data_IF_214633432987
#
_entry.id   IF_214633432987
#
_cell.length_a   1.000
_cell.length_b   1.000
_cell.length_c   1.000
_cell.angle_alpha   90.00
_cell.angle_beta   90.00
_cell.angle_gamma   90.00
#
_symmetry.space_group_name_H-M   'P 1'
#
loop_
_entity.id
_entity.type
_entity.pdbx_description
1 polymer ?
#
# COMPACT_ATOMS: atom_id res chain seq x y z
N UNK A 1 16.17 1.86 -27.75
CA UNK A 1 15.80 3.00 -26.68
C UNK A 1 14.14 2.53 -25.85
N UNK A 2 14.77 1.70 -25.20
CA UNK A 2 13.66 1.17 -23.99
C UNK A 2 12.81 2.62 -23.71
N UNK A 3 11.72 2.67 -24.00
CA UNK A 3 10.95 3.57 -23.56
C UNK A 3 10.63 3.35 -22.12
N UNK A 4 9.79 4.71 -21.24
CA UNK A 4 9.24 4.51 -20.52
C UNK A 4 7.59 3.79 -20.27
N UNK A 5 7.38 3.35 -19.43
CA UNK A 5 5.71 2.61 -19.58
C UNK A 5 4.77 3.24 -18.30
N UNK A 6 4.44 3.39 -18.96
CA UNK A 6 2.91 4.45 -18.30
C UNK A 6 1.81 3.39 -18.54
N UNK A 7 1.09 3.31 -17.25
CA UNK A 7 -0.55 3.02 -17.19
C UNK A 7 -1.52 4.25 -16.74
N UNK A 8 -2.86 4.04 -17.31
CA UNK A 8 -3.31 5.76 -16.85
C UNK A 8 -4.41 4.82 -16.56
N UNK A 9 -4.90 5.67 -15.36
CA UNK A 9 -6.14 5.23 -15.17
C UNK A 9 -7.55 4.70 -15.70
N UNK A 10 -7.38 5.92 -16.54
CA UNK A 10 -8.12 5.67 -17.44
C UNK A 10 -8.28 4.47 -18.88
N UNK A 11 -7.42 3.88 -18.92
CA UNK A 11 -7.32 2.40 -19.55
C UNK A 11 -7.57 1.22 -18.74
N UNK A 12 -7.58 1.21 -17.49
CA UNK A 12 -8.43 0.08 -16.61
C UNK A 12 -9.47 -0.07 -16.67
N UNK A 13 -10.11 -1.13 -17.45
CA UNK A 13 -11.76 -1.51 -17.35
C UNK A 13 -11.59 -2.20 -16.38
N UNK A 14 -12.64 -1.88 -15.32
CA UNK A 14 -12.73 -2.35 -14.16
C UNK A 14 -13.79 -3.30 -14.06
N UNK A 15 -13.73 -4.40 -13.58
CA UNK A 15 -14.74 -5.85 -13.75
C UNK A 15 -14.96 -5.90 -12.35
N UNK A 16 -16.05 -5.33 -11.49
CA UNK A 16 -15.90 -5.74 -9.65
C UNK A 16 -16.50 -7.58 -9.79
N UNK A 17 -16.25 -8.03 -9.02
CA UNK A 17 -16.63 -9.36 -8.60
C UNK A 17 -17.98 -9.63 -8.02
N UNK A 18 -18.06 -10.06 -7.50
CA UNK A 18 -19.66 -10.64 -6.33
C UNK A 18 -19.44 -9.88 -5.34
N UNK A 19 -18.45 -9.07 -4.80
CA UNK A 19 -18.19 -8.71 -3.39
C UNK A 19 -17.89 -7.15 -3.73
N UNK A 20 -17.66 -6.74 -4.95
CA UNK A 20 -17.74 -5.45 -5.48
C UNK A 20 -16.19 -4.85 -5.45
N UNK A 21 -15.28 -5.56 -5.44
CA UNK A 21 -13.94 -5.81 -5.14
C UNK A 21 -13.13 -5.98 -6.96
N UNK A 22 -12.05 -5.42 -7.59
CA UNK A 22 -11.20 -5.36 -8.25
C UNK A 22 -10.43 -5.08 -8.24
N UNK A 23 -9.05 -5.87 -8.63
CA UNK A 23 -7.79 -5.78 -8.79
C UNK A 23 -7.14 -5.88 -10.38
N UNK A 24 -6.17 -4.93 -10.52
CA UNK A 24 -5.44 -5.74 -11.35
C UNK A 24 -4.03 -5.00 -11.24
N UNK A 25 -2.94 -6.13 -11.89
CA UNK A 25 -1.63 -5.59 -11.66
C UNK A 25 -1.48 -4.62 -13.04
N UNK A 26 -0.43 -3.56 -12.29
CA UNK A 26 0.04 -2.21 -13.32
C UNK A 26 1.47 -2.89 -13.28
N UNK A 27 1.87 -1.85 -14.55
CA UNK A 27 3.34 -2.69 -14.93
C UNK A 27 3.82 -3.96 -14.75
N UNK A 28 3.02 -4.48 -15.22
CA UNK A 28 3.56 -6.09 -15.41
C UNK A 28 4.28 -6.31 -16.06
N UNK A 29 5.37 -7.20 -15.89
CA UNK A 29 6.52 -7.40 -17.04
C UNK A 29 7.89 -6.47 -17.09
N UNK A 30 7.17 -5.11 -16.71
CA UNK A 30 8.33 -3.89 -16.29
C UNK A 30 8.85 -3.66 -15.25
N UNK A 31 8.97 -4.68 -14.40
CA UNK A 31 10.15 -4.91 -12.88
C UNK A 31 11.03 -5.57 -13.18
N UNK A 32 11.65 -5.38 -12.39
CA UNK A 32 12.95 -6.48 -11.88
C UNK A 32 12.96 -6.04 -10.66
N UNK A 33 13.44 -7.47 -9.37
CA UNK A 33 14.15 -6.90 -7.95
C UNK A 33 12.48 -6.89 -7.17
N UNK A 34 11.44 -8.07 -7.73
CA UNK A 34 10.39 -8.32 -6.89
C UNK A 34 9.50 -7.84 -6.45
N UNK A 35 9.23 -6.22 -6.69
CA UNK A 35 8.14 -5.78 -6.63
C UNK A 35 6.43 -6.00 -7.36
N UNK A 36 5.76 -5.81 -6.96
CA UNK A 36 4.64 -6.16 -7.69
C UNK A 36 3.08 -5.04 -7.32
N UNK A 37 2.95 -4.38 -8.37
CA UNK A 37 1.83 -2.66 -8.42
C UNK A 37 0.51 -3.49 -8.91
N UNK A 38 -0.27 -3.61 -7.85
CA UNK A 38 -1.54 -3.39 -8.25
C UNK A 38 -2.57 -2.53 -7.44
N UNK A 39 -3.37 -1.88 -8.80
CA UNK A 39 -4.14 -0.91 -8.63
C UNK A 39 -5.75 -1.91 -8.31
N UNK A 40 -6.33 -1.41 -7.01
CA UNK A 40 -7.50 -2.09 -6.62
C UNK A 40 -8.81 -0.90 -6.19
N UNK A 41 -9.99 -1.65 -6.72
CA UNK A 41 -11.23 -0.98 -6.44
C UNK A 41 -11.84 -1.15 -5.70
N UNK A 42 -12.30 -0.82 -5.01
CA UNK A 42 -13.53 -1.21 -3.74
C UNK A 42 -14.93 -0.91 -3.67
N UNK A 43 -16.27 -0.82 -4.00
CA UNK A 43 -17.44 -0.19 -4.26
C UNK A 43 -17.54 0.25 -2.72
N UNK A 44 -18.48 1.34 -3.10
CA UNK A 44 -18.94 1.76 -1.37
C UNK A 44 -20.26 0.67 -0.68
N UNK A 45 -20.22 0.64 0.29
CA UNK A 45 -20.31 -0.33 1.16
C UNK A 45 -19.93 -2.07 1.03
N UNK A 46 -19.05 -2.38 0.26
CA UNK A 46 -18.55 -3.32 -0.13
C UNK A 46 -17.25 -3.73 1.27
N UNK A 47 -16.76 -4.82 1.38
CA UNK A 47 -15.84 -5.10 1.86
C UNK A 47 -15.12 -5.86 1.51
N UNK A 48 -13.47 -6.03 1.52
CA UNK A 48 -12.72 -7.28 0.78
C UNK A 48 -11.99 -7.68 2.08
N UNK A 49 -11.94 -8.97 2.25
CA UNK A 49 -10.48 -9.74 2.94
C UNK A 49 -9.34 -9.92 1.72
N UNK A 50 -7.82 -8.97 1.99
CA UNK A 50 -6.90 -9.23 1.30
C UNK A 50 -6.24 -10.64 1.24
N UNK A 51 -6.11 -11.44 0.33
CA UNK A 51 -5.12 -12.76 0.25
C UNK A 51 -3.97 -12.15 1.72
N UNK A 52 -3.59 -13.13 2.27
CA UNK A 52 -1.51 -13.08 3.39
C UNK A 52 -0.99 -13.63 2.19
N UNK A 53 0.28 -12.71 2.10
CA UNK A 53 1.15 -13.35 1.49
C UNK A 53 2.89 -13.49 2.16
N UNK A 54 2.58 -15.01 2.29
CA UNK A 54 3.67 -15.52 2.72
C UNK A 54 5.43 -14.95 2.33
N UNK A 55 6.04 -14.61 3.04
CA UNK A 55 7.41 -14.08 2.88
C UNK A 55 7.47 -13.08 2.18
N UNK A 56 6.41 -12.02 2.21
CA UNK A 56 6.55 -10.86 1.14
C UNK A 56 5.92 -10.02 1.80
N UNK A 57 6.63 -8.45 2.14
CA UNK A 57 5.99 -7.46 3.22
C UNK A 57 4.38 -6.56 1.48
N UNK A 58 3.35 -6.15 2.29
CA UNK A 58 2.26 -5.33 1.43
C UNK A 58 2.06 -3.94 1.61
N UNK A 59 2.47 -3.58 1.05
CA UNK A 59 1.91 -2.17 1.75
C UNK A 59 0.75 -1.34 0.53
N UNK A 60 -0.65 -1.15 1.37
CA UNK A 60 -1.22 -0.37 1.08
C UNK A 60 -1.31 0.91 1.16
N UNK A 61 -2.02 1.49 0.08
CA UNK A 61 -1.73 3.45 -0.40
C UNK A 61 -3.23 3.34 -1.08
N UNK A 62 -3.80 4.06 0.15
CA UNK A 62 -5.28 4.72 0.11
C UNK A 62 -5.60 6.16 -0.06
N UNK A 63 -5.92 6.25 -1.57
CA UNK A 63 -5.51 7.45 -2.39
C UNK A 63 -6.92 8.49 -2.77
N UNK A 64 -7.81 7.67 -2.46
CA UNK A 64 -9.34 8.09 -2.78
C UNK A 64 -10.63 7.06 -2.42
N UNK A 65 -11.43 7.77 -1.92
CA UNK A 65 -12.81 7.36 -1.07
C UNK A 65 -12.43 7.36 0.46
N UNK A 66 -13.28 7.07 1.01
CA UNK A 66 -13.39 6.64 2.65
C UNK A 66 -13.89 5.79 2.62
N UNK A 67 -13.05 5.37 4.15
CA UNK A 67 -13.79 3.48 4.43
C UNK A 67 -12.63 3.54 5.81
N UNK A 68 -12.54 2.66 5.93
CA UNK A 68 -11.61 1.76 7.38
C UNK A 68 -10.93 0.63 7.15
N UNK A 69 -10.16 0.21 7.35
CA UNK A 69 -9.21 -1.29 7.83
C UNK A 69 -9.33 -1.89 9.30
N UNK A 70 -10.00 -2.91 9.34
CA UNK A 70 -9.78 -3.66 10.89
C UNK A 70 -8.53 -4.49 10.77
N UNK A 71 -8.40 -5.12 12.17
CA UNK A 71 -7.57 -5.49 11.93
C UNK A 71 -7.30 -6.37 13.35
N UNK A 72 -6.83 -7.85 13.84
CA UNK A 72 -7.16 -7.97 15.07
C UNK A 72 -7.19 -7.31 16.05
N UNK A 73 -6.58 -5.99 16.39
CA UNK A 73 -6.47 -5.03 17.56
C UNK A 73 -7.39 -3.61 17.16
N UNK A 74 -7.74 -3.32 16.42
CA UNK A 74 -8.27 -2.18 16.31
C UNK A 74 -8.94 -1.90 14.89
N UNK A 75 -9.85 -0.57 14.97
CA UNK A 75 -10.12 -0.23 13.27
C UNK A 75 -9.15 1.19 13.23
N UNK A 76 -9.42 1.21 11.50
CA UNK A 76 -7.98 2.26 11.27
C UNK A 76 -9.08 3.35 10.44
N UNK A 77 -9.49 4.32 10.68
CA UNK A 77 -10.35 5.60 9.55
C UNK A 77 -9.51 5.78 8.60
N UNK A 78 -9.65 5.70 7.04
CA UNK A 78 -9.64 6.34 6.09
C UNK A 78 -10.45 7.48 5.70
N UNK A 79 -10.06 8.97 5.82
CA UNK A 79 -10.40 9.75 5.67
C UNK A 79 -9.72 10.84 4.71
N UNK A 80 -7.68 10.33 4.49
CA UNK A 80 -7.20 10.90 3.72
C UNK A 80 -5.86 9.97 3.24
N UNK A 81 -5.41 10.59 2.49
CA UNK A 81 -4.25 9.57 2.28
C UNK A 81 -3.22 9.15 3.32
N UNK A 82 -3.55 7.66 3.15
CA UNK A 82 -3.45 6.87 4.73
C UNK A 82 -2.38 5.32 3.79
N UNK A 83 -1.94 5.14 4.66
CA UNK A 83 -1.21 3.82 4.51
C UNK A 83 -1.42 2.56 5.34
N UNK A 84 -1.36 1.48 5.10
CA UNK A 84 -1.39 0.54 5.53
C UNK A 84 -0.48 -0.35 5.05
N UNK A 85 0.54 -1.42 6.33
CA UNK A 85 1.13 -2.35 6.44
C UNK A 85 0.47 -3.57 7.29
N UNK A 86 0.22 -4.65 6.99
CA UNK A 86 -0.58 -5.83 7.64
C UNK A 86 0.92 -6.44 8.33
N UNK A 87 0.55 -7.17 9.26
CA UNK A 87 1.75 -7.88 9.86
C UNK A 87 1.42 -9.57 9.10
N UNK A 88 3.15 -9.04 8.26
CA UNK A 88 3.47 -10.33 7.22
C UNK A 88 2.13 -11.27 6.82
N UNK A 89 1.99 -12.56 7.10
CA UNK A 89 1.29 -13.60 6.96
C UNK A 89 0.07 -13.83 8.39
N UNK A 90 0.50 -13.35 9.71
CA UNK A 90 0.18 -13.60 10.83
C UNK A 90 -1.31 -13.38 10.93
N UNK A 91 -2.05 -12.00 10.57
CA UNK A 91 -3.22 -11.84 11.08
C UNK A 91 -4.01 -11.15 9.94
N UNK A 92 -5.08 -11.78 10.01
CA UNK A 92 -6.04 -11.65 8.97
C UNK A 92 -6.81 -10.11 9.02
N UNK A 93 -7.00 -9.32 8.03
CA UNK A 93 -7.75 -7.97 8.67
C UNK A 93 -8.77 -7.89 6.84
N UNK A 94 -9.67 -6.88 6.87
CA UNK A 94 -10.61 -6.84 6.34
C UNK A 94 -10.38 -5.11 5.89
N UNK A 95 -10.89 -4.62 4.34
CA UNK A 95 -10.89 -2.85 4.48
C UNK A 95 -12.16 -3.10 4.17
N UNK A 96 -13.22 -2.52 4.54
CA UNK A 96 -14.27 -1.76 4.08
C UNK A 96 -14.85 -0.23 3.61
N UNK A 97 -15.16 -0.17 2.46
CA UNK A 97 -15.55 1.09 1.95
C UNK A 97 -16.89 1.95 2.21
N UNK A 98 -16.66 2.89 2.91
CA UNK A 98 -17.77 3.84 2.84
C UNK A 98 -17.96 5.05 1.29
N UNK A 99 -17.22 4.95 0.84
CA UNK A 99 -17.59 5.47 -0.46
C UNK A 99 -16.45 4.77 -1.83
N UNK A 100 -16.81 4.79 -2.96
CA UNK A 100 -15.78 4.03 -4.02
C UNK A 100 -14.68 4.55 -3.54
N UNK A 101 -13.67 3.37 -2.80
CA UNK A 101 -12.25 3.35 -3.75
C UNK A 101 -11.49 3.24 -4.12
N UNK A 102 -10.13 3.72 -4.01
CA UNK A 102 -9.51 3.38 -5.41
C UNK A 102 -8.15 3.47 -4.63
N UNK A 103 -7.38 2.06 -4.58
CA UNK A 103 -6.24 2.16 -3.50
C UNK A 103 -4.75 1.36 -4.63
N UNK A 104 -3.75 1.59 -4.15
CA UNK A 104 -2.46 0.43 -4.64
C UNK A 104 -2.15 -0.47 -3.64
N UNK A 105 -1.91 -1.08 -3.99
CA UNK A 105 -1.15 -2.49 -2.82
C UNK A 105 -0.03 -2.31 -3.63
N UNK A 106 1.10 -2.80 -2.78
CA UNK A 106 2.46 -2.97 -3.65
C UNK A 106 3.02 -4.34 -2.63
N UNK A 107 3.28 -5.63 -3.45
CA UNK A 107 3.91 -6.86 -3.02
C UNK A 107 5.21 -6.74 -3.23
N UNK A 108 5.92 -6.83 -2.07
CA UNK A 108 7.50 -7.00 -2.27
C UNK A 108 7.67 -8.44 -1.28
N UNK A 109 8.81 -9.04 -1.97
CA UNK A 109 9.80 -9.96 -1.97
C UNK A 109 10.36 -10.04 -0.91
N UNK A 110 10.44 -10.55 0.15
CA UNK A 110 11.68 -10.52 1.19
C UNK A 110 12.12 -11.63 1.24
N UNK A 111 13.76 -11.35 0.69
CA UNK A 111 14.79 -12.64 1.25
C UNK A 111 15.04 -12.99 2.56
N UNK A 112 15.83 -13.22 2.94
CA UNK A 112 16.31 -13.53 3.95
C UNK A 112 17.30 -12.65 4.94
N UNK A 113 17.95 -11.73 4.16
CA UNK A 113 18.58 -10.67 4.65
C UNK A 113 17.77 -9.64 4.86
N UNK A 114 16.45 -9.00 4.12
CA UNK A 114 15.71 -8.65 4.11
C UNK A 114 14.79 -8.71 5.60
N UNK A 115 14.80 -9.73 5.80
CA UNK A 115 13.93 -10.37 7.05
C UNK A 115 14.95 -10.05 8.36
N UNK A 116 16.07 -10.46 7.82
CA UNK A 116 17.18 -10.19 9.20
C UNK A 116 17.13 -8.81 9.70
N UNK A 117 17.35 -7.71 8.83
CA UNK A 117 16.97 -6.23 9.10
C UNK A 117 15.33 -5.87 9.84
N UNK A 118 14.77 -6.62 9.12
CA UNK A 118 13.41 -6.53 9.61
C UNK A 118 13.30 -6.58 11.41
N UNK A 119 14.13 -7.80 11.57
CA UNK A 119 14.04 -7.90 13.34
C UNK A 119 14.48 -7.38 13.89
N UNK A 120 15.73 -6.98 13.41
CA UNK A 120 16.68 -5.41 14.33
C UNK A 120 16.39 -4.62 13.98
N UNK A 121 14.90 -3.75 13.55
CA UNK A 121 14.39 -2.86 12.90
C UNK A 121 13.33 -2.06 14.18
N UNK A 122 13.27 -1.24 14.43
CA UNK A 122 12.28 -0.67 15.37
C UNK A 122 10.45 -0.69 14.91
N UNK A 123 10.74 -1.12 13.65
CA UNK A 123 8.94 -1.19 12.63
C UNK A 123 8.29 -2.77 13.48
N UNK A 124 6.90 -1.72 13.92
CA UNK A 124 5.85 -2.91 14.66
C UNK A 124 4.62 -2.63 13.60
N UNK A 125 4.25 -4.22 12.86
CA UNK A 125 3.30 -4.53 12.24
C UNK A 125 1.95 -5.45 12.87
N UNK A 126 0.84 -4.76 13.18
CA UNK A 126 0.17 -4.14 11.59
C UNK A 126 0.71 -2.37 11.69
N UNK A 127 1.08 -1.89 10.71
CA UNK A 127 1.01 -0.04 10.99
C UNK A 127 0.40 0.48 9.72
N UNK A 128 -0.45 1.41 10.95
CA UNK A 128 -1.48 2.19 9.74
C UNK A 128 -0.63 4.17 10.19
N UNK A 129 -0.88 4.81 9.13
CA UNK A 129 -0.13 5.99 8.92
C UNK A 129 -1.26 6.55 7.88
N UNK A 130 -1.96 7.95 8.82
CA UNK A 130 -2.36 9.01 8.06
C UNK A 130 -1.32 10.24 7.58
N UNK A 131 -1.14 10.20 6.20
CA UNK A 131 -0.15 11.51 5.76
C UNK A 131 -0.26 12.44 6.38
N UNK A 132 -1.22 12.86 6.96
CA UNK A 132 -0.92 14.35 8.02
C UNK A 132 -0.15 14.03 9.32
N UNK A 133 -0.47 12.66 9.69
CA UNK A 133 0.38 12.33 11.08
C UNK A 133 1.51 12.05 11.13
N UNK A 134 2.70 11.93 9.76
CA UNK A 134 3.75 11.43 9.28
C UNK A 134 4.76 13.12 9.61
N UNK A 135 5.80 12.35 9.83
CA UNK A 135 7.05 13.59 10.15
C UNK A 135 7.34 13.67 8.79
N UNK A 136 7.29 14.57 8.43
CA UNK A 136 7.74 15.15 6.93
C UNK A 136 9.61 16.05 6.90
N UNK A 137 10.19 15.47 5.99
CA UNK A 137 11.83 15.63 6.09
C UNK A 137 12.05 16.44 5.03
N UNK A 138 12.38 17.99 4.48
CA UNK A 138 12.48 18.25 3.42
C UNK A 138 14.50 17.69 3.51
N UNK A 139 14.41 17.05 2.39
CA UNK A 139 16.43 16.80 2.02
C UNK A 139 16.02 16.64 0.43
N UNK A 140 17.22 17.98 0.40
CA UNK A 140 18.19 17.99 -1.08
C UNK A 140 18.61 16.88 -1.69
N UNK A 141 17.78 16.62 -2.31
CA UNK A 141 18.41 15.64 -3.18
C UNK A 141 20.00 16.13 -4.09
N UNK A 142 20.73 15.39 -3.90
CA UNK A 142 22.08 15.84 -4.56
C UNK A 142 21.63 15.73 -6.78
N UNK A 143 21.00 16.74 -6.87
CA UNK A 143 20.53 16.79 -8.34
C UNK A 143 19.96 18.40 -8.51
N UNK A 144 20.15 18.70 -9.60
CA UNK A 144 19.93 20.26 -9.53
C UNK A 144 18.20 20.08 -9.76
N UNK A 145 17.26 21.22 -8.65
CA UNK A 145 16.02 21.36 -8.74
C UNK A 145 15.21 19.85 -8.06
N UNK A 146 15.91 19.23 -7.36
CA UNK A 146 15.22 17.57 -7.16
C UNK A 146 15.07 18.22 -5.38
N UNK A 147 13.53 18.20 -4.78
CA UNK A 147 13.54 18.24 -3.54
C UNK A 147 12.53 17.18 -3.25
N UNK A 148 13.14 15.87 -1.89
CA UNK A 148 12.44 14.81 -1.96
C UNK A 148 11.93 14.79 -0.72
N UNK A 149 10.54 14.24 -0.52
CA UNK A 149 9.67 14.19 0.51
C UNK A 149 9.41 13.17 1.30
N UNK A 150 10.39 12.95 2.44
CA UNK A 150 10.15 11.81 3.51
C UNK A 150 9.01 11.73 4.20
N UNK A 151 8.34 10.83 4.66
CA UNK A 151 6.91 11.03 5.35
C UNK A 151 7.56 9.75 6.06
N UNK A 152 7.73 9.77 7.63
CA UNK A 152 7.58 8.35 8.55
C UNK A 152 6.92 8.61 9.54
N UNK A 153 6.54 7.65 9.87
CA UNK A 153 5.94 7.17 11.27
C UNK A 153 6.21 7.68 12.28
N UNK A 154 5.28 8.14 13.37
CA UNK A 154 6.44 8.11 15.01
C UNK A 154 7.17 7.17 14.97
N UNK A 155 8.39 7.17 16.20
CA UNK A 155 9.03 5.93 16.65
C UNK A 155 10.03 4.92 15.41
N UNK A 156 9.68 6.06 13.68
CA UNK A 156 10.71 5.19 12.86
C UNK A 156 11.61 6.05 12.06
N UNK A 157 12.44 6.58 13.42
CA UNK A 157 13.50 7.15 12.97
C UNK A 157 14.73 6.17 14.36
#
# INVERSE_FOLDING_TARGET
>A
MEGYYIVRNEDIRIQYDENGFFQTEVLAGSYDGGIRNYKCFLKAGCEVKPALYKDKTVVYMFGKGRGYVTDTKEAHNITELSFYLPDFDHSPFEIHAIDDMEFIMSVVDMNQWDKERFDHSHIHLPFFLKYTDGQVYDQDCKGPNTTSWLVVGPGQM
#
